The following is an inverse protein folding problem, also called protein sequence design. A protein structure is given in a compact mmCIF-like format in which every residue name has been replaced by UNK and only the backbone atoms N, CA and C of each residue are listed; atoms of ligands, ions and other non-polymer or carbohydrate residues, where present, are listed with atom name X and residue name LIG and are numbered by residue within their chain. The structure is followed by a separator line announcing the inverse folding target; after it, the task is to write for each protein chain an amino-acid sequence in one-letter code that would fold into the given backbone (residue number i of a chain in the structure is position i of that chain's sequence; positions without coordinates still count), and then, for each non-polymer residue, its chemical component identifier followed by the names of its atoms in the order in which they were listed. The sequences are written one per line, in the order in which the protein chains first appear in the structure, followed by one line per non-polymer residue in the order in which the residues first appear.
data_IF_232851571480
#
_entry.id   IF_232851571480
#
_cell.length_a   1.000
_cell.length_b   1.000
_cell.length_c   1.000
_cell.angle_alpha   90.00
_cell.angle_beta   90.00
_cell.angle_gamma   90.00
#
_symmetry.space_group_name_H-M   'P 1'
#
loop_
_entity.id
_entity.type
_entity.pdbx_description
1 polymer ?
#
# COMPACT_ATOMS: atom_id res chain seq x y z
N UNK A 1 -22.18 11.13 -7.16
CA UNK A 1 -23.32 11.51 -6.30
C UNK A 1 -24.17 10.59 -5.52
N UNK A 2 -24.28 8.91 -6.66
CA UNK A 2 -25.52 8.22 -6.40
C UNK A 2 -24.47 6.61 -5.77
N UNK A 3 -23.22 6.97 -5.12
CA UNK A 3 -23.16 5.62 -4.41
C UNK A 3 -23.69 5.27 -3.34
N UNK A 4 -24.11 4.22 -3.22
CA UNK A 4 -25.13 3.72 -1.77
C UNK A 4 -24.41 4.15 -0.54
N UNK A 5 -22.79 3.83 -0.74
CA UNK A 5 -21.43 3.44 0.02
C UNK A 5 -21.40 4.72 0.69
N UNK A 6 -21.77 5.43 1.44
CA UNK A 6 -21.89 6.91 2.23
C UNK A 6 -21.98 6.64 3.50
N UNK A 7 -21.57 8.37 3.97
CA UNK A 7 -21.80 8.06 5.53
C UNK A 7 -23.43 8.32 5.47
N UNK A 8 -23.67 7.92 6.33
CA UNK A 8 -25.46 7.56 7.05
C UNK A 8 -25.39 7.96 8.50
N UNK A 9 -24.29 8.54 9.05
CA UNK A 9 -24.32 8.55 10.56
C UNK A 9 -23.92 7.78 11.22
N UNK A 10 -24.46 7.49 12.56
CA UNK A 10 -23.72 6.72 13.36
C UNK A 10 -24.62 4.83 13.22
N UNK A 11 -23.90 3.93 13.31
CA UNK A 11 -24.37 2.49 13.13
C UNK A 11 -23.49 1.55 14.69
N UNK A 12 -24.02 0.23 14.44
CA UNK A 12 -24.12 -0.41 15.60
C UNK A 12 -23.85 -1.65 15.46
N UNK A 13 -24.17 -1.92 13.87
CA UNK A 13 -24.47 -2.77 13.52
C UNK A 13 -24.09 -3.08 12.22
N UNK A 14 -23.31 -4.05 11.79
CA UNK A 14 -22.91 -4.32 10.40
C UNK A 14 -24.54 -4.16 9.03
N UNK A 15 -24.90 -4.93 9.78
CA UNK A 15 -27.14 -5.51 8.91
C UNK A 15 -27.46 -4.14 8.74
N UNK A 16 -27.35 -3.42 9.77
CA UNK A 16 -27.99 -2.10 9.05
C UNK A 16 -27.41 -1.34 8.27
N UNK A 17 -25.55 -1.46 8.58
CA UNK A 17 -25.18 -0.71 7.47
C UNK A 17 -25.25 -1.45 6.05
N UNK A 18 -25.36 -2.76 5.94
CA UNK A 18 -25.55 -3.39 4.43
C UNK A 18 -26.86 -3.64 4.10
N UNK A 19 -27.73 -2.98 5.14
CA UNK A 19 -28.93 -2.55 4.69
C UNK A 19 -29.32 -1.13 3.71
N UNK A 20 -28.02 0.05 3.97
CA UNK A 20 -27.81 1.28 3.44
C UNK A 20 -26.86 0.87 2.37
N UNK A 21 -25.90 0.14 2.42
CA UNK A 21 -24.75 0.33 1.59
C UNK A 21 -24.82 -0.78 0.39
N UNK A 22 -25.86 -1.64 0.69
CA UNK A 22 -25.68 -2.61 -0.41
C UNK A 22 -24.56 -3.93 0.32
N UNK A 23 -24.90 -5.13 0.56
CA UNK A 23 -23.86 -5.89 0.61
C UNK A 23 -23.11 -6.02 -0.32
N UNK A 24 -23.80 -6.78 -1.50
CA UNK A 24 -23.47 -7.11 -2.23
C UNK A 24 -22.60 -6.22 -3.27
N UNK A 25 -22.96 -4.68 -3.55
CA UNK A 25 -22.24 -3.28 -4.36
C UNK A 25 -21.27 -2.92 -2.92
N UNK A 26 -21.01 -3.73 -1.95
CA UNK A 26 -19.52 -3.34 -1.14
C UNK A 26 -18.65 -4.20 -1.74
N UNK A 27 -19.16 -5.77 -1.47
CA UNK A 27 -18.09 -6.85 -1.68
C UNK A 27 -17.78 -6.35 -3.12
N UNK A 28 -18.64 -5.94 -3.93
CA UNK A 28 -18.01 -5.77 -5.24
C UNK A 28 -16.96 -4.73 -5.32
N UNK A 29 -16.85 -3.59 -4.91
CA UNK A 29 -16.03 -2.39 -4.66
C UNK A 29 -14.81 -2.99 -3.98
N UNK A 30 -15.19 -4.19 -2.52
CA UNK A 30 -14.40 -4.10 -1.85
C UNK A 30 -13.19 -5.60 -3.22
N UNK A 31 -13.96 -6.60 -3.74
CA UNK A 31 -12.94 -7.46 -4.46
C UNK A 31 -12.78 -6.33 -6.06
N UNK A 32 -13.04 -5.40 -6.32
CA UNK A 32 -12.46 -4.72 -6.71
C UNK A 32 -10.88 -4.08 -6.62
N UNK A 33 -10.94 -3.56 -5.55
CA UNK A 33 -9.45 -3.09 -4.88
C UNK A 33 -8.90 -4.07 -4.59
N UNK A 34 -9.26 -5.15 -4.08
CA UNK A 34 -8.18 -6.30 -3.99
C UNK A 34 -7.60 -6.81 -5.17
N UNK A 35 -8.01 -6.82 -6.40
CA UNK A 35 -8.32 -7.11 -7.82
C UNK A 35 -6.95 -6.12 -8.58
N UNK A 36 -7.48 -4.98 -8.17
CA UNK A 36 -7.03 -3.87 -8.60
C UNK A 36 -5.20 -3.60 -7.97
N UNK A 37 -5.25 -3.49 -6.61
CA UNK A 37 -4.18 -3.48 -6.19
C UNK A 37 -3.47 -4.69 -5.88
N UNK A 38 -3.67 -5.69 -5.95
CA UNK A 38 -3.03 -7.09 -5.83
C UNK A 38 -2.59 -7.20 -4.38
N UNK A 39 -2.54 -6.98 -3.68
CA UNK A 39 -2.44 -7.38 -1.82
C UNK A 39 -1.68 -8.58 -1.65
N UNK A 40 -0.83 -8.58 -1.65
CA UNK A 40 0.02 -10.24 -0.58
C UNK A 40 -1.14 -9.96 0.79
N UNK A 41 -1.23 -8.76 1.33
CA UNK A 41 -1.63 -8.78 3.00
C UNK A 41 -2.74 -7.92 2.99
N UNK A 42 -3.97 -8.75 3.57
CA UNK A 42 -4.77 -7.46 4.02
C UNK A 42 -4.86 -7.75 5.35
N UNK A 43 -5.63 -6.27 5.77
CA UNK A 43 -5.26 -5.97 7.45
C UNK A 43 -6.49 -5.03 7.53
N UNK A 44 -7.83 -5.30 8.05
CA UNK A 44 -9.49 -4.47 8.30
C UNK A 44 -8.17 -3.61 10.11
N UNK A 45 -8.93 -2.83 10.21
CA UNK A 45 -8.17 -1.78 11.02
C UNK A 45 -9.07 -2.61 12.49
N UNK A 46 -10.19 -2.73 12.35
CA UNK A 46 -11.04 -2.96 13.84
C UNK A 46 -11.54 -4.51 13.63
N UNK A 47 -12.06 -5.07 14.56
CA UNK A 47 -12.57 -6.50 14.64
C UNK A 47 -14.48 -5.96 14.15
N UNK A 48 -14.87 -7.31 14.23
CA UNK A 48 -16.49 -7.37 13.99
C UNK A 48 -16.96 -8.12 15.27
N UNK A 49 -16.59 -7.44 16.32
CA UNK A 49 -17.69 -7.75 17.59
C UNK A 49 -18.40 -6.78 18.11
N UNK A 50 -19.37 -7.22 18.79
CA UNK A 50 -20.51 -6.57 19.74
C UNK A 50 -19.57 -4.70 20.27
N UNK A 51 -19.95 -3.94 20.30
CA UNK A 51 -19.04 -2.74 21.31
C UNK A 51 -18.19 -2.17 19.75
N UNK A 52 -18.27 -2.56 18.70
CA UNK A 52 -17.80 -1.95 17.64
C UNK A 52 -19.02 -0.90 16.65
N UNK A 53 -18.20 -0.32 16.20
CA UNK A 53 -19.03 0.66 15.14
C UNK A 53 -19.33 -0.23 13.80
N UNK A 54 -20.61 -0.07 13.19
CA UNK A 54 -21.09 -1.01 12.64
C UNK A 54 -20.55 -1.09 11.21
N UNK A 55 -19.99 0.46 10.70
CA UNK A 55 -19.38 0.82 9.52
C UNK A 55 -17.91 -0.37 9.17
N UNK A 56 -17.62 -0.02 10.80
CA UNK A 56 -16.08 -0.84 10.81
C UNK A 56 -16.60 -2.38 10.88
N UNK A 57 -17.56 -2.89 11.65
CA UNK A 57 -17.99 -4.38 11.55
C UNK A 57 -18.43 -4.76 9.86
N UNK A 58 -18.83 -3.80 9.34
CA UNK A 58 -19.20 -4.18 7.92
C UNK A 58 -17.84 -4.46 7.22
N UNK A 59 -17.09 -3.27 7.30
CA UNK A 59 -15.81 -3.23 6.32
C UNK A 59 -14.59 -4.66 6.75
N UNK A 60 -14.93 -5.00 8.35
CA UNK A 60 -14.00 -6.34 8.28
C UNK A 60 -14.65 -7.55 7.97
N UNK A 61 -16.32 -7.64 7.88
CA UNK A 61 -16.74 -9.01 7.36
C UNK A 61 -16.52 -9.01 5.59
N UNK A 62 -16.50 -7.69 4.98
CA UNK A 62 -16.44 -7.54 3.09
C UNK A 62 -15.19 -7.85 3.28
N UNK A 63 -14.20 -7.63 3.97
CA UNK A 63 -12.30 -8.17 3.93
C UNK A 63 -12.45 -8.79 4.03
N UNK A 64 -13.06 -10.05 5.19
CA UNK A 64 -12.69 -11.08 5.56
C UNK A 64 -13.61 -12.10 3.70
N UNK A 65 -14.58 -11.50 3.67
CA UNK A 65 -15.10 -12.05 2.34
C UNK A 65 -14.11 -12.10 0.74
N UNK A 66 -13.87 -10.88 0.46
CA UNK A 66 -13.17 -10.65 -0.38
C UNK A 66 -11.47 -11.26 -0.39
N UNK A 67 -11.30 -11.12 0.49
CA UNK A 67 -9.73 -12.50 0.90
C UNK A 67 -10.14 -13.46 -0.01
N UNK A 68 -11.27 -14.67 0.17
CA UNK A 68 -11.59 -15.99 -0.73
C UNK A 68 -12.45 -15.31 -1.92
N UNK A 69 -13.20 -14.44 -2.04
CA UNK A 69 -14.10 -14.21 -3.25
C UNK A 69 -13.20 -13.59 -4.58
N UNK A 70 -12.17 -12.94 -4.17
CA UNK A 70 -11.23 -11.57 -4.93
C UNK A 70 -10.72 -13.21 -6.00
N UNK A 71 -9.95 -14.04 -5.55
CA UNK A 71 -9.59 -15.68 -6.23
C UNK A 71 -10.41 -15.87 -7.02
N UNK A 72 -11.70 -15.94 -7.15
CA UNK A 72 -12.44 -16.64 -8.20
C UNK A 72 -12.64 -15.88 -9.26
N UNK A 73 -12.38 -16.09 -10.79
CA UNK A 73 -12.41 -15.32 -11.50
C UNK A 73 -14.07 -15.14 -12.15
N UNK A 74 -14.81 -15.93 -11.47
CA UNK A 74 -16.55 -16.08 -11.50
C UNK A 74 -17.26 -14.93 -10.95
N UNK A 75 -16.64 -14.41 -9.47
CA UNK A 75 -17.38 -13.31 -9.16
C UNK A 75 -17.39 -12.05 -9.85
N UNK A 76 -18.25 -11.17 -10.07
CA UNK A 76 -18.13 -9.59 -10.33
C UNK A 76 -17.38 -9.60 -11.57
N UNK A 77 -17.47 -11.00 -12.73
CA UNK A 77 -16.92 -10.97 -13.83
C UNK A 77 -16.80 -9.46 -14.75
N UNK A 78 -17.66 -8.62 -14.93
CA UNK A 78 -18.05 -7.56 -15.35
C UNK A 78 -16.75 -6.20 -14.31
N UNK A 79 -15.86 -6.22 -13.85
CA UNK A 79 -14.86 -5.68 -13.57
C UNK A 79 -13.61 -5.76 -14.62
N UNK A 80 -13.69 -6.76 -15.28
CA UNK A 80 -12.65 -6.47 -15.97
C UNK A 80 -11.04 -6.62 -15.84
N UNK A 81 -11.06 -7.04 -14.59
CA UNK A 81 -9.34 -7.08 -13.59
C UNK A 81 -9.52 -8.75 -13.33
N UNK A 82 -8.11 -9.00 -13.65
CA UNK A 82 -7.96 -10.71 -13.45
C UNK A 82 -7.95 -10.95 -11.86
N UNK A 83 -8.68 -11.98 -11.55
CA UNK A 83 -8.88 -12.62 -10.21
C UNK A 83 -7.05 -12.84 -9.60
N UNK A 84 -7.40 -12.39 -7.93
CA UNK A 84 -6.25 -11.85 -7.10
C UNK A 84 -6.52 -12.70 -6.24
N UNK A 85 -5.51 -13.93 -5.63
CA UNK A 85 -5.44 -14.57 -4.88
C UNK A 85 -4.59 -13.96 -3.37
N UNK A 86 -5.10 -13.10 -2.24
CA UNK A 86 -4.46 -12.70 -1.21
C UNK A 86 -3.57 -14.00 -0.90
N UNK A 87 -2.89 -13.81 -0.19
CA UNK A 87 -2.24 -14.78 0.63
C UNK A 87 -2.25 -14.62 2.16
N UNK A 88 -2.32 -13.48 2.95
CA UNK A 88 -2.30 -13.68 4.55
C UNK A 88 -3.74 -12.10 4.99
N UNK A 89 -4.42 -13.13 5.76
CA UNK A 89 -4.80 -11.45 6.48
C UNK A 89 -5.14 -11.97 7.60
N UNK A 90 -4.65 -10.52 8.05
CA UNK A 90 -4.73 -10.30 9.87
C UNK A 90 -5.79 -9.33 10.45
N UNK A 91 -5.95 -8.93 11.37
CA UNK A 91 -7.14 -9.00 12.35
C UNK A 91 -6.32 -7.81 13.33
N UNK A 92 -6.23 -6.97 14.03
CA UNK A 92 -6.10 -6.53 15.18
C UNK A 92 -5.93 -7.48 16.47
N UNK A 93 -4.90 -7.46 17.14
CA UNK A 93 -4.99 -8.39 18.56
C UNK A 93 -5.19 -7.15 19.65
N UNK A 94 -5.86 -6.39 19.38
CA UNK A 94 -6.35 -5.24 20.46
C UNK A 94 -7.49 -5.36 20.19
N UNK A 95 -8.13 -3.92 21.33
CA UNK A 95 -9.45 -3.88 21.28
C UNK A 95 -9.43 -2.23 20.86
N UNK A 96 -10.63 -2.37 19.74
CA UNK A 96 -10.64 -1.36 18.64
C UNK A 96 -10.46 0.66 19.23
N UNK A 97 -9.22 0.95 19.01
CA UNK A 97 -8.90 2.43 19.45
C UNK A 97 -8.39 2.30 21.21
N UNK A 98 -7.63 1.50 21.39
CA UNK A 98 -7.29 1.94 22.82
C UNK A 98 -8.23 2.73 24.20
N UNK A 99 -9.13 1.89 24.23
CA UNK A 99 -10.76 1.94 24.91
C UNK A 99 -11.14 3.25 24.47
N UNK A 100 -11.59 3.23 23.00
CA UNK A 100 -12.40 4.15 22.50
C UNK A 100 -13.76 3.21 22.32
N UNK A 101 -14.00 2.26 22.92
CA UNK A 101 -15.27 1.34 22.05
C UNK A 101 -15.13 0.08 23.26
N UNK A 102 -16.70 0.00 23.52
CA UNK A 102 -17.00 -0.71 24.82
C UNK A 102 -16.96 -1.96 24.34
N UNK A 103 -15.82 -2.89 23.63
CA UNK A 103 -15.90 -4.25 23.48
C UNK A 103 -16.28 -5.15 24.09
N UNK A 104 -17.20 -5.70 23.25
CA UNK A 104 -17.88 -6.43 24.35
C UNK A 104 -17.46 -8.28 25.07
N UNK A 105 -16.20 -8.35 23.36
CA UNK A 105 -15.44 -9.40 23.15
C UNK A 105 -14.34 -9.07 23.65
N UNK A 106 -13.24 -10.11 24.26
CA UNK A 106 -11.87 -10.24 23.85
C UNK A 106 -11.31 -10.14 22.54
N UNK A 107 -10.44 -9.36 22.37
CA UNK A 107 -9.45 -9.54 20.83
C UNK A 107 -9.09 -10.72 20.93
N UNK A 108 -8.81 -11.18 19.42
CA UNK A 108 -8.18 -12.85 19.05
C UNK A 108 -6.54 -12.54 19.65
N UNK A 109 -6.05 -13.83 20.00
CA UNK A 109 -4.57 -14.23 20.29
C UNK A 109 -3.89 -13.80 19.03
N UNK A 110 -2.85 -12.40 20.15
CA UNK A 110 -1.94 -12.31 18.83
C UNK A 110 -0.54 -13.14 18.45
N UNK A 111 -0.52 -13.02 17.25
CA UNK A 111 -0.11 -14.66 16.38
C UNK A 111 1.39 -13.48 15.80
N UNK A 112 1.65 -12.33 15.46
CA UNK A 112 2.36 -11.25 14.39
C UNK A 112 2.76 -9.93 15.57
N UNK A 113 3.76 -9.92 16.02
CA UNK A 113 4.43 -8.73 16.49
C UNK A 113 5.37 -7.82 16.21
N UNK A 114 4.83 -6.51 15.64
CA UNK A 114 5.82 -5.91 15.10
C UNK A 114 6.48 -4.90 15.70
N UNK A 115 7.36 -4.60 15.45
CA UNK A 115 8.00 -3.32 16.35
C UNK A 115 7.82 -2.06 15.42
N UNK A 116 7.23 -1.29 16.07
CA UNK A 116 6.69 0.42 15.22
C UNK A 116 7.40 1.12 16.47
N UNK A 117 8.00 0.97 17.56
CA UNK A 117 8.63 1.56 18.21
C UNK A 117 10.36 2.31 17.97
N UNK A 118 10.74 1.28 17.15
CA UNK A 118 12.02 1.41 16.43
C UNK A 118 12.07 2.69 15.44
N UNK A 119 13.40 2.82 16.15
CA UNK A 119 13.45 4.73 15.21
C UNK A 119 14.14 4.50 13.65
N UNK A 120 13.24 4.94 12.56
CA UNK A 120 13.48 4.75 11.47
C UNK A 120 14.63 6.07 10.77
N UNK A 121 15.91 5.92 10.69
CA UNK A 121 16.57 7.28 10.05
C UNK A 121 16.52 7.42 9.03
N UNK A 122 15.82 6.82 7.89
CA UNK A 122 15.07 7.34 6.50
C UNK A 122 14.28 8.17 6.57
N UNK A 123 12.89 7.86 7.44
CA UNK A 123 11.73 8.17 7.54
C UNK A 123 11.79 9.47 8.54
N UNK A 124 12.96 9.59 9.59
CA UNK A 124 13.35 10.73 10.90
C UNK A 124 12.11 10.13 12.12
N UNK A 125 11.57 9.23 12.27
CA UNK A 125 10.45 9.07 13.42
C UNK A 125 10.68 7.45 13.49
N UNK A 126 9.75 7.01 14.51
CA UNK A 126 9.09 5.63 14.84
C UNK A 126 7.92 5.47 13.78
N UNK A 127 7.61 4.65 13.50
CA UNK A 127 6.26 3.91 13.08
C UNK A 127 5.16 4.56 14.03
N UNK A 128 5.11 4.23 15.11
CA UNK A 128 3.89 5.07 16.12
C UNK A 128 4.06 6.34 15.93
N UNK A 129 5.09 7.05 16.01
CA UNK A 129 5.43 8.62 15.96
C UNK A 129 4.44 8.99 14.38
N UNK A 130 4.52 8.33 13.26
CA UNK A 130 4.04 8.79 12.22
C UNK A 130 2.89 8.20 12.39
N UNK A 131 2.20 7.59 12.61
CA UNK A 131 0.83 7.10 13.14
C UNK A 131 0.15 8.47 13.43
N UNK A 132 0.76 8.93 14.52
CA UNK A 132 0.36 9.94 15.11
C UNK A 132 0.19 11.67 14.42
N UNK A 133 1.13 11.47 13.17
CA UNK A 133 1.17 12.57 12.64
C UNK A 133 0.38 12.65 11.62
N UNK A 134 -0.02 11.52 10.86
CA UNK A 134 -1.14 11.23 10.42
C UNK A 134 -2.69 11.24 10.73
N UNK A 135 -2.54 10.85 12.20
CA UNK A 135 -4.25 11.65 12.89
C UNK A 135 -4.02 13.14 12.84
N UNK A 136 -3.14 13.77 13.09
CA UNK A 136 -2.79 14.86 13.47
C UNK A 136 -3.67 15.88 12.09
N UNK A 137 -3.70 15.62 10.91
CA UNK A 137 -4.20 15.84 9.84
C UNK A 137 -5.88 15.64 9.72
N UNK A 138 -6.38 14.82 11.07
CA UNK A 138 -7.69 14.63 11.28
C UNK A 138 -8.03 16.04 11.98
N UNK A 139 -8.10 16.73 11.29
CA UNK A 139 -8.52 18.16 12.35
C UNK A 139 -9.60 18.42 13.05
N UNK A 140 -10.53 17.70 12.12
CA UNK A 140 -12.14 17.88 12.69
C UNK A 140 -12.54 17.09 14.00
N UNK A 141 -11.57 16.15 13.59
CA UNK A 141 -11.61 15.03 14.92
C UNK A 141 -11.15 15.08 16.01
N UNK A 142 -10.34 15.96 15.92
CA UNK A 142 -9.69 16.04 16.99
C UNK A 142 -8.44 15.39 17.68
N UNK A 143 -8.07 14.75 16.14
CA UNK A 143 -6.66 13.41 16.61
C UNK A 143 -5.32 13.99 15.99
N UNK A 144 -4.93 12.71 16.75
CA UNK A 144 -3.21 12.98 16.97
C UNK A 144 -2.67 13.81 18.23
N UNK A 145 -1.85 13.06 18.68
CA UNK A 145 -1.17 13.17 19.81
C UNK A 145 0.70 13.65 19.82
N UNK A 146 1.37 14.58 20.46
CA UNK A 146 2.95 14.37 20.58
C UNK A 146 2.73 12.98 20.98
N UNK A 147 3.67 12.54 20.43
CA UNK A 147 4.61 11.19 20.98
C UNK A 147 5.56 10.92 21.34
N UNK A 148 6.75 10.42 22.28
CA UNK A 148 7.96 10.87 22.34
C UNK A 148 8.48 9.44 21.91
N UNK A 149 9.65 9.22 21.50
CA UNK A 149 10.47 7.80 20.93
C UNK A 149 10.29 6.50 22.02
N UNK A 150 9.56 5.59 22.14
CA UNK A 150 9.02 4.64 22.93
C UNK A 150 9.64 3.24 22.50
N UNK A 151 9.79 2.18 22.61
CA UNK A 151 9.66 0.72 22.10
C UNK A 151 7.88 0.37 22.45
N UNK A 152 7.50 -0.06 21.03
CA UNK A 152 6.08 -0.58 21.07
C UNK A 152 6.31 -1.59 20.26
N UNK A 153 4.90 -2.43 20.55
CA UNK A 153 5.06 -3.29 19.86
C UNK A 153 3.46 -3.25 19.44
N UNK A 154 3.33 -3.36 17.80
CA UNK A 154 2.11 -3.72 17.37
C UNK A 154 1.50 -4.94 16.93
N UNK A 155 0.69 -5.36 17.99
CA UNK A 155 -0.11 -7.18 17.89
C UNK A 155 -1.00 -7.51 17.14
N UNK A 156 -0.66 -8.18 15.79
CA UNK A 156 -1.50 -8.88 14.66
C UNK A 156 -2.28 -10.36 15.43
N UNK A 157 -3.22 -10.20 14.95
CA UNK A 157 -3.50 -11.51 14.68
C UNK A 157 -3.70 -12.26 13.12
N UNK A 158 -3.08 -13.47 13.02
CA UNK A 158 -3.49 -14.25 11.27
C UNK A 158 -4.21 -14.98 11.38
N UNK A 159 -5.33 -14.40 10.98
CA UNK A 159 -6.98 -15.05 10.60
C UNK A 159 -6.87 -16.19 9.64
N UNK A 160 -6.57 -15.51 8.41
CA UNK A 160 -6.35 -16.62 7.15
C UNK A 160 -4.90 -16.85 6.52
N UNK A 161 -4.94 -17.64 5.98
CA UNK A 161 -3.40 -17.60 5.09
C UNK A 161 -3.64 -18.73 4.20
N UNK A 162 -3.28 -18.55 2.61
CA UNK A 162 -2.90 -19.21 1.55
C UNK A 162 -1.57 -20.16 1.69
N UNK A 163 -0.59 -19.85 2.13
CA UNK A 163 0.71 -20.48 3.03
C UNK A 163 0.28 -21.85 3.26
N UNK A 164 1.05 -23.09 2.82
CA UNK A 164 0.88 -24.36 3.17
C UNK A 164 1.16 -24.56 4.73
N UNK A 165 2.21 -23.49 4.98
CA UNK A 165 2.73 -23.80 6.80
C UNK A 165 3.02 -22.17 6.95
N UNK A 166 1.97 -21.64 7.36
CA UNK A 166 1.95 -20.18 7.35
C UNK A 166 2.94 -19.96 9.19
N UNK A 167 3.83 -19.06 9.00
CA UNK A 167 4.44 -19.19 10.43
C UNK A 167 3.75 -17.73 11.46
N UNK A 168 3.87 -18.73 12.45
CA UNK A 168 2.84 -17.94 13.57
C UNK A 168 4.01 -17.71 14.77
N UNK A 169 3.87 -16.37 15.84
CA UNK A 169 4.73 -15.54 16.75
C UNK A 169 6.15 -15.07 15.97
N UNK A 170 5.68 -14.10 14.62
CA UNK A 170 6.63 -13.98 13.84
C UNK A 170 6.82 -12.25 14.08
N UNK A 171 8.08 -11.71 13.71
CA UNK A 171 7.86 -10.30 13.95
C UNK A 171 7.75 -9.12 12.58
N UNK A 172 7.43 -9.83 11.83
CA UNK A 172 7.30 -9.58 10.02
C UNK A 172 5.70 -9.61 9.65
N UNK A 173 4.88 -8.67 8.98
CA UNK A 173 3.84 -8.91 8.94
C UNK A 173 4.08 -10.48 6.90
N UNK A 174 5.39 -9.48 6.23
CA UNK A 174 5.54 -10.54 5.35
C UNK A 174 6.41 -11.95 5.60
N UNK A 175 6.40 -12.42 7.01
CA UNK A 175 6.76 -13.79 7.03
C UNK A 175 6.13 -14.69 6.03
N UNK A 176 6.71 -15.71 5.48
CA UNK A 176 6.82 -16.59 4.48
C UNK A 176 6.39 -15.96 2.81
N UNK A 177 6.14 -15.04 2.59
CA UNK A 177 6.62 -14.35 1.46
C UNK A 177 7.50 -13.42 1.26
N UNK A 178 8.56 -12.78 -0.15
CA UNK A 178 9.54 -12.07 -0.19
C UNK A 178 9.21 -10.89 0.42
N UNK A 179 9.97 -10.90 1.13
CA UNK A 179 10.25 -9.28 2.12
C UNK A 179 11.50 -8.64 1.69
N UNK A 180 12.02 -9.04 0.49
CA UNK A 180 13.38 -8.32 -0.01
C UNK A 180 13.10 -8.72 -1.86
N UNK A 181 13.89 -7.86 -2.15
CA UNK A 181 14.89 -8.43 -3.93
C UNK A 181 14.78 -9.62 -3.58
N UNK A 182 16.33 -10.29 -2.98
CA UNK A 182 17.11 -11.24 -2.99
C UNK A 182 15.97 -12.60 -2.50
N UNK A 183 15.01 -12.23 -1.63
CA UNK A 183 13.80 -13.16 -1.21
C UNK A 183 12.99 -13.74 -2.42
N UNK A 184 12.85 -12.42 -3.66
CA UNK A 184 11.79 -12.57 -4.58
C UNK A 184 12.57 -13.26 -5.54
N UNK A 185 13.59 -12.78 -5.75
CA UNK A 185 15.11 -13.51 -6.68
C UNK A 185 15.13 -15.04 -6.57
N UNK A 186 14.72 -15.66 -5.22
CA UNK A 186 14.97 -17.31 -5.23
C UNK A 186 13.49 -17.92 -5.54
N UNK A 187 12.57 -17.01 -6.22
CA UNK A 187 10.93 -17.59 -6.87
C UNK A 187 11.90 -17.86 -8.68
N UNK A 188 12.67 -17.27 -9.11
CA UNK A 188 13.07 -17.52 -10.74
C UNK A 188 14.53 -18.88 -10.32
N UNK A 189 14.66 -19.10 -11.50
CA UNK A 189 15.74 -19.97 -11.66
C UNK A 189 17.16 -19.32 -11.90
N UNK A 190 17.94 -19.71 -11.57
CA UNK A 190 19.11 -19.13 -12.34
C UNK A 190 19.04 -18.61 -14.02
N UNK A 191 19.34 -17.40 -13.91
CA UNK A 191 19.51 -16.99 -15.12
C UNK A 191 19.37 -15.28 -14.90
N UNK A 192 18.77 -14.66 -16.29
CA UNK A 192 18.44 -13.32 -16.63
C UNK A 192 17.45 -12.89 -15.79
N UNK A 193 16.31 -13.33 -15.40
CA UNK A 193 15.64 -12.61 -14.47
C UNK A 193 15.98 -12.52 -12.65
N UNK A 194 16.81 -13.78 -12.55
CA UNK A 194 17.39 -13.65 -11.12
C UNK A 194 18.84 -12.74 -10.71
N UNK A 195 19.00 -12.53 -11.84
CA UNK A 195 20.42 -11.66 -11.79
C UNK A 195 20.05 -10.21 -12.12
N UNK A 196 19.01 -10.08 -12.70
CA UNK A 196 18.30 -8.68 -12.79
C UNK A 196 17.82 -8.60 -11.54
N UNK A 197 17.17 -9.05 -11.22
CA UNK A 197 16.23 -8.98 -9.59
C UNK A 197 17.65 -8.79 -8.64
N UNK A 198 18.82 -9.70 -8.57
CA UNK A 198 19.80 -9.30 -7.96
C UNK A 198 20.58 -7.73 -7.86
N UNK A 199 20.68 -7.71 -9.22
CA UNK A 199 21.26 -6.18 -9.46
C UNK A 199 20.65 -4.83 -8.90
N UNK A 200 19.00 -5.11 -9.07
CA UNK A 200 18.28 -4.05 -8.34
C UNK A 200 18.42 -4.18 -7.03
N UNK A 201 18.68 -5.21 -6.24
CA UNK A 201 18.76 -5.13 -4.90
C UNK A 201 19.92 -4.68 -4.34
N UNK A 202 20.99 -4.61 -4.72
CA UNK A 202 22.15 -3.91 -4.86
C UNK A 202 22.28 -2.38 -5.38
N UNK A 203 21.81 -2.46 -6.07
CA UNK A 203 21.46 -0.59 -6.29
C UNK A 203 20.03 0.02 -5.74
N UNK A 204 19.44 -0.36 -4.70
CA UNK A 204 18.41 -0.43 -3.99
C UNK A 204 18.68 0.02 -2.63
N UNK A 205 19.61 -0.70 -2.37
CA UNK A 205 20.49 -0.80 -1.36
C UNK A 205 22.02 0.50 -0.90
N UNK A 206 21.95 0.29 -2.16
CA UNK A 206 22.71 1.89 -2.60
C UNK A 206 22.30 3.18 -2.33
N UNK A 207 21.23 3.27 -2.53
CA UNK A 207 20.28 4.44 -2.42
C UNK A 207 20.10 4.55 -1.22
N UNK A 208 19.73 3.77 -0.86
CA UNK A 208 19.54 3.85 0.98
C UNK A 208 20.66 4.14 1.93
N UNK A 209 21.81 3.11 1.48
CA UNK A 209 23.18 3.75 1.72
C UNK A 209 23.75 5.24 1.50
N UNK A 210 23.19 5.73 0.71
CA UNK A 210 24.01 7.03 0.28
C UNK A 210 22.75 8.15 0.70
N UNK A 211 21.91 8.07 1.04
CA UNK A 211 20.59 8.20 2.08
C UNK A 211 21.52 9.70 2.94
N UNK A 212 21.27 10.89 2.77
CA UNK A 212 20.23 11.58 2.11
C UNK A 212 21.07 12.64 0.52
N UNK A 213 22.40 11.86 0.23
CA UNK A 213 23.04 12.80 -0.88
C UNK A 213 22.49 12.51 -2.00
N UNK A 214 21.24 13.50 -2.86
CA UNK A 214 20.28 13.43 -3.90
C UNK A 214 21.23 13.25 -4.98
N UNK A 215 22.59 13.34 -5.47
CA UNK A 215 23.59 13.23 -6.88
C UNK A 215 23.78 11.92 -6.42
N UNK A 216 24.32 10.96 -5.44
CA UNK A 216 24.75 9.59 -5.75
C UNK A 216 23.29 9.05 -5.80
N UNK A 217 22.11 9.25 -4.71
CA UNK A 217 21.20 8.31 -5.16
C UNK A 217 20.51 8.60 -6.57
N UNK A 218 20.63 9.76 -7.16
CA UNK A 218 19.81 10.10 -8.28
C UNK A 218 20.20 9.21 -9.80
N UNK A 219 21.47 8.28 -9.30
CA UNK A 219 22.53 8.03 -10.38
C UNK A 219 22.09 6.48 -10.41
N UNK A 220 22.23 5.98 -9.26
CA UNK A 220 21.84 4.64 -8.57
C UNK A 220 19.54 4.46 -8.89
N UNK A 221 18.92 5.21 -8.76
CA UNK A 221 17.96 5.32 -9.33
C UNK A 221 17.81 5.30 -10.91
N UNK A 222 18.50 5.62 -11.94
CA UNK A 222 18.44 5.38 -12.66
C UNK A 222 18.85 4.08 -13.65
N UNK A 223 20.06 3.54 -12.94
CA UNK A 223 20.73 2.66 -12.98
C UNK A 223 19.67 0.99 -12.82
N UNK A 224 18.78 1.49 -11.69
CA UNK A 224 17.62 0.79 -11.33
C UNK A 224 16.82 0.54 -11.70
N UNK A 225 16.44 1.52 -12.43
CA UNK A 225 15.00 2.05 -13.19
C UNK A 225 15.36 1.26 -14.57
N UNK A 226 16.04 1.24 -15.24
CA UNK A 226 16.90 0.41 -16.76
C UNK A 226 16.74 -1.34 -16.49
N UNK A 227 17.25 -1.28 -15.51
CA UNK A 227 16.94 -2.56 -14.87
C UNK A 227 15.24 -3.47 -14.91
N UNK A 228 15.09 -2.22 -14.01
CA UNK A 228 13.45 -2.60 -14.25
C UNK A 228 12.67 -2.70 -15.39
N UNK A 229 13.13 -1.90 -16.11
CA UNK A 229 12.26 -1.86 -17.83
C UNK A 229 12.77 -3.32 -18.15
N UNK A 230 13.87 -3.38 -18.38
CA UNK A 230 14.36 -4.69 -18.54
C UNK A 230 13.51 -6.13 -18.07
N UNK A 231 13.29 -5.98 -16.75
CA UNK A 231 12.98 -6.99 -15.88
C UNK A 231 11.38 -7.05 -16.16
N UNK A 232 10.62 -5.87 -16.65
CA UNK A 232 9.06 -5.70 -17.07
C UNK A 232 9.08 -7.04 -18.01
N UNK A 233 9.75 -7.04 -18.93
CA UNK A 233 9.85 -7.31 -20.17
C UNK A 233 9.94 -9.04 -20.58
N UNK A 234 10.66 -9.27 -19.31
CA UNK A 234 10.86 -10.94 -19.70
C UNK A 234 10.03 -11.87 -18.07
N UNK A 235 9.74 -10.69 -17.14
CA UNK A 235 9.23 -11.39 -15.51
C UNK A 235 7.49 -12.01 -16.16
N UNK A 236 7.19 -12.83 -15.88
CA UNK A 236 6.08 -13.68 -15.56
C UNK A 236 4.70 -13.23 -15.25
N UNK A 237 3.76 -12.90 -16.12
CA UNK A 237 2.41 -12.82 -15.09
C UNK A 237 2.45 -13.73 -13.91
N UNK A 238 2.14 -13.39 -12.29
CA UNK A 238 1.16 -12.28 -12.42
C UNK A 238 2.54 -11.15 -11.58
N UNK A 239 3.69 -11.23 -11.75
CA UNK A 239 4.38 -10.84 -10.99
C UNK A 239 4.97 -9.14 -11.29
N UNK A 240 4.78 -9.01 -12.51
CA UNK A 240 4.89 -8.52 -13.59
C UNK A 240 4.52 -6.72 -12.82
N UNK A 241 3.33 -6.56 -12.22
CA UNK A 241 2.78 -5.46 -11.44
C UNK A 241 3.96 -5.18 -10.17
N UNK A 242 4.79 -6.09 -9.70
CA UNK A 242 5.56 -5.68 -8.54
C UNK A 242 6.77 -4.91 -9.38
N UNK A 243 7.05 -5.05 -10.43
CA UNK A 243 8.56 -4.64 -10.91
C UNK A 243 8.08 -3.35 -11.61
N UNK A 244 6.82 -3.26 -11.90
CA UNK A 244 5.98 -1.64 -12.65
C UNK A 244 5.84 -0.74 -11.48
N UNK A 245 5.52 -1.51 -10.08
CA UNK A 245 5.17 -0.57 -9.17
C UNK A 245 6.33 -0.21 -8.69
N UNK A 246 7.72 -1.09 -8.77
CA UNK A 246 8.99 -0.12 -8.28
C UNK A 246 9.23 0.49 -9.03
N UNK A 247 9.56 0.36 -10.03
CA UNK A 247 9.75 1.72 -11.30
C UNK A 247 9.18 2.92 -11.25
N UNK A 248 7.50 3.05 -11.02
CA UNK A 248 6.96 4.27 -10.18
C UNK A 248 7.23 4.82 -9.52
N UNK A 249 7.43 4.19 -8.49
CA UNK A 249 8.23 4.49 -6.90
C UNK A 249 9.91 5.48 -6.90
N UNK A 250 10.78 3.90 -7.81
CA UNK A 250 11.50 4.63 -8.29
C UNK A 250 11.66 6.10 -9.39
N UNK A 251 11.02 6.53 -10.15
CA UNK A 251 10.94 7.29 -10.75
C UNK A 251 10.50 8.56 -10.03
N UNK A 252 9.63 8.61 -8.86
CA UNK A 252 9.09 9.46 -7.84
C UNK A 252 10.39 10.01 -7.08
N UNK A 253 10.89 8.94 -6.61
CA UNK A 253 12.25 8.91 -5.82
C UNK A 253 13.10 10.25 -6.13
N UNK A 254 13.01 9.67 -7.60
CA UNK A 254 14.82 10.45 -8.67
C UNK A 254 13.94 11.77 -9.04
N UNK A 255 12.69 12.08 -9.22
CA UNK A 255 12.24 13.43 -9.19
C UNK A 255 12.59 14.12 -7.43
N UNK A 256 12.08 13.56 -6.99
CA UNK A 256 12.34 14.29 -5.65
C UNK A 256 14.17 14.63 -5.51
N UNK A 257 14.88 13.96 -5.83
CA UNK A 257 16.39 14.25 -5.56
C UNK A 257 16.79 15.31 -6.26
N UNK A 258 15.88 15.23 -7.44
CA UNK A 258 16.43 16.08 -8.65
C UNK A 258 15.22 17.56 -8.53
N UNK A 259 14.83 17.79 -7.13
CA UNK A 259 13.65 18.40 -7.22
C UNK A 259 12.78 19.26 -7.91
N UNK A 260 12.26 18.30 -9.28
CA UNK A 260 11.54 18.43 -9.53
C UNK A 260 10.52 19.19 -9.89
N UNK A 261 9.78 20.30 -9.91
CA UNK A 261 8.85 20.72 -9.67
C UNK A 261 7.95 20.88 -11.14
N UNK A 262 7.11 20.22 -11.74
CA UNK A 262 6.47 19.98 -12.70
C UNK A 262 5.20 21.15 -12.19
N UNK A 263 5.11 22.15 -13.71
CA UNK A 263 3.87 22.99 -13.47
C UNK A 263 3.02 22.83 -14.55
N UNK A 264 1.58 22.31 -14.33
CA UNK A 264 0.40 22.60 -15.73
C UNK A 264 -0.25 23.91 -15.48
N UNK A 265 0.05 24.23 -16.47
CA UNK A 265 -1.37 25.36 -16.61
C UNK A 265 -2.24 24.91 -17.66
N UNK A 266 -3.75 25.16 -17.31
CA UNK A 266 -4.69 24.45 -18.55
C UNK A 266 -5.01 25.84 -19.26
N UNK A 267 -6.01 25.27 -20.64
CA UNK A 267 -6.27 26.67 -21.09
C UNK A 267 -6.89 26.19 -22.32
N UNK A 268 -8.21 26.06 -21.55
CA UNK A 268 -8.69 27.82 -20.61
C UNK A 268 -8.58 26.94 -19.03
N UNK A 269 -8.24 27.63 -18.15
CA UNK A 269 -7.68 27.60 -16.97
C UNK A 269 -8.53 26.35 -16.20
N UNK A 270 -10.32 26.40 -16.28
CA UNK A 270 -11.11 25.65 -15.72
C UNK A 270 -11.35 24.37 -17.16
N UNK A 271 -10.22 23.54 -17.33
CA UNK A 271 -11.30 22.56 -18.26
C UNK A 271 -12.33 21.96 -18.08
N UNK A 272 -13.71 21.75 -19.60
CA UNK A 272 -14.52 20.85 -18.91
C UNK A 272 -15.04 19.56 -19.72
N UNK A 273 -14.83 18.87 -18.83
CA UNK A 273 -15.25 17.87 -19.14
C UNK A 273 -16.15 17.64 -20.52
N UNK A 274 -15.35 16.80 -21.29
CA UNK A 274 -16.16 16.40 -22.53
C UNK A 274 -15.50 17.44 -23.65
N UNK A 275 -14.91 18.09 -23.19
CA UNK A 275 -14.34 19.31 -24.24
C UNK A 275 -12.79 18.90 -24.50
N UNK A 276 -12.35 19.57 -25.51
CA UNK A 276 -10.93 19.55 -25.90
C UNK A 276 -10.40 20.70 -25.07
N UNK A 277 -8.69 20.32 -24.45
CA UNK A 277 -8.13 21.93 -23.65
C UNK A 277 -6.91 21.67 -24.33
N UNK A 278 -6.21 22.42 -24.52
CA UNK A 278 -4.46 22.32 -24.18
C UNK A 278 -4.19 22.86 -22.55
N UNK A 279 -2.51 22.59 -22.57
CA UNK A 279 -1.92 22.46 -21.27
C UNK A 279 -0.69 23.10 -21.42
N UNK A 280 0.16 23.85 -20.67
CA UNK A 280 1.35 23.66 -20.97
C UNK A 280 2.17 22.80 -19.59
N UNK A 281 3.08 22.58 -20.49
CA UNK A 281 3.85 21.76 -18.88
C UNK A 281 5.49 22.02 -18.72
N UNK A 282 5.58 22.69 -18.16
CA UNK A 282 7.07 23.59 -17.74
C UNK A 282 7.62 21.97 -16.28
N UNK A 283 8.80 21.82 -16.18
CA UNK A 283 9.77 21.20 -14.95
C UNK A 283 10.60 22.58 -15.02
N UNK A 284 10.60 22.62 -13.86
CA UNK A 284 11.79 23.68 -12.89
C UNK A 284 12.91 22.57 -12.10
N UNK A 285 13.72 22.47 -12.84
CA UNK A 285 15.25 21.46 -12.38
C UNK A 285 16.13 22.09 -11.74
N UNK A 286 16.81 21.42 -11.08
CA UNK A 286 17.91 21.78 -9.92
C UNK A 286 19.01 22.29 -10.42
N UNK A 287 19.81 23.02 -10.57
CA UNK A 287 20.97 24.18 -11.12
C UNK A 287 22.33 23.08 -11.55
N UNK A 288 22.54 21.82 -10.87
CA UNK A 288 23.60 20.95 -10.99
C UNK A 288 23.05 19.75 -11.74
N UNK A 289 21.88 19.54 -12.41
CA UNK A 289 21.46 18.67 -13.78
C UNK A 289 21.61 19.52 -14.53
N UNK A 290 22.55 18.64 -15.55
CA UNK A 290 23.21 18.80 -17.29
C UNK A 290 21.69 18.80 -17.64
N UNK A 291 22.15 19.46 -19.03
CA UNK A 291 21.06 19.14 -20.22
C UNK A 291 20.85 17.96 -20.61
N UNK A 292 21.82 17.22 -20.85
CA UNK A 292 21.52 15.94 -21.31
C UNK A 292 21.22 14.66 -20.68
N UNK A 293 21.07 14.90 -19.58
CA UNK A 293 20.51 13.79 -18.83
C UNK A 293 19.18 13.41 -18.23
N UNK A 294 17.85 14.35 -19.85
CA UNK A 294 16.68 14.49 -19.40
C UNK A 294 16.35 13.91 -20.97
N UNK A 295 15.31 13.04 -20.89
CA UNK A 295 14.44 12.74 -21.41
C UNK A 295 12.95 12.59 -21.17
N UNK A 296 11.58 13.52 -21.58
CA UNK A 296 10.62 13.51 -21.29
C UNK A 296 10.25 12.52 -22.45
N UNK A 297 9.90 11.85 -22.63
CA UNK A 297 8.75 10.60 -23.32
C UNK A 297 6.95 10.92 -22.63
N UNK A 298 6.45 11.57 -23.97
CA UNK A 298 5.20 12.37 -23.59
C UNK A 298 4.57 11.83 -24.59
N UNK A 299 4.00 10.19 -23.78
CA UNK A 299 2.92 9.71 -25.02
C UNK A 299 1.63 9.88 -25.21
#
# INVERSE_FOLDING_TARGET
EDDSIRDFGFSKSPEQTFTVWGHEHSLRQMIKAVRFFKPDVLCPTFLDVPGQHGHHRAVTRLTIEAFEKAADPTYFRDLDLPAWKVSKLYLPAWSGGGGSYDDEESPPDATTYLDVGEFNFHLGGTYAQMGEWSRSYHATQGMGVLKDEHPEILSLHLLKSDLKDPPVHTDQICSGLPGSWEQFGLFFPEGKIRNGIKQADELSSECLQNFPDSNSIVNSLADFSDILKNLIEMIPEPDKHRIELKLRQAGQAAAACCVLKPKFIFLPEKPVSGKNFNFEFSIHKSPWLEEDDFFVDVK
#
